data_IF_932097128647
#
_entry.id   IF_932097128647
#
_cell.length_a   1.000
_cell.length_b   1.000
_cell.length_c   1.000
_cell.angle_alpha   90.00
_cell.angle_beta   90.00
_cell.angle_gamma   90.00
#
_symmetry.space_group_name_H-M   'P 1'
#
loop_
_entity.id
_entity.type
_entity.pdbx_description
1 polymer ?
#
# COMPACT_ATOMS: atom_id res chain seq x y z
N UNK A 1 4.50 -1.73 -18.71
CA UNK A 1 4.51 -1.60 -17.59
C UNK A 1 4.22 -3.14 -16.81
N UNK A 2 3.93 -3.51 -15.25
CA UNK A 2 4.14 -4.48 -14.44
C UNK A 2 3.43 -3.98 -13.01
N UNK A 3 2.65 -5.26 -12.61
CA UNK A 3 2.47 -5.06 -11.10
C UNK A 3 3.65 -4.25 -10.20
N UNK A 4 3.19 -3.30 -9.83
CA UNK A 4 4.36 -2.62 -8.65
C UNK A 4 2.94 -2.45 -7.63
N UNK A 5 3.67 -3.44 -6.13
CA UNK A 5 2.95 -2.70 -4.93
C UNK A 5 3.80 -2.53 -3.99
N UNK A 6 2.79 -1.67 -3.02
CA UNK A 6 3.45 -0.34 -1.80
C UNK A 6 2.40 -0.84 -0.43
N UNK A 7 3.37 -0.89 0.70
CA UNK A 7 2.57 -0.90 1.78
C UNK A 7 2.89 0.56 2.15
N UNK A 8 2.19 1.48 2.25
CA UNK A 8 2.24 2.57 3.32
C UNK A 8 2.16 2.82 4.58
N UNK A 9 2.52 3.68 5.30
CA UNK A 9 2.57 4.20 6.23
C UNK A 9 2.43 5.27 6.69
N UNK A 10 1.26 6.10 7.86
CA UNK A 10 1.06 7.40 7.98
C UNK A 10 0.38 7.19 9.01
N UNK A 11 1.02 8.92 9.95
CA UNK A 11 0.25 9.42 11.28
C UNK A 11 -1.04 9.41 11.21
N UNK A 12 -2.10 8.54 12.54
CA UNK A 12 -3.12 8.81 12.20
C UNK A 12 -3.18 10.63 12.59
N UNK A 13 -4.44 11.51 12.46
CA UNK A 13 -4.62 12.51 12.44
C UNK A 13 -5.80 12.70 12.94
N UNK A 14 -5.89 13.47 14.48
CA UNK A 14 -7.26 13.64 14.74
C UNK A 14 -8.55 13.95 13.97
N UNK A 15 -8.35 14.79 13.59
CA UNK A 15 -9.42 15.34 12.91
C UNK A 15 -9.76 15.17 11.17
N UNK A 16 -8.37 14.95 10.38
CA UNK A 16 -8.69 14.82 9.39
C UNK A 16 -8.54 13.33 8.75
N UNK A 17 -9.33 12.82 8.22
CA UNK A 17 -8.72 11.10 7.29
C UNK A 17 -7.56 11.76 6.34
N UNK A 18 -7.66 10.07 5.89
CA UNK A 18 -6.30 9.59 5.21
C UNK A 18 -6.23 10.51 3.75
N UNK A 19 -7.56 10.37 3.12
CA UNK A 19 -8.21 11.01 1.57
C UNK A 19 -7.64 12.52 1.95
N UNK A 20 -8.28 13.23 3.18
CA UNK A 20 -8.08 14.83 3.38
C UNK A 20 -6.96 15.63 3.32
N UNK A 21 -6.07 14.35 4.15
CA UNK A 21 -4.52 14.81 4.43
C UNK A 21 -4.02 14.66 2.95
N UNK A 22 -4.00 13.86 1.71
CA UNK A 22 -3.38 13.53 0.51
C UNK A 22 -3.73 14.77 -0.29
N UNK A 23 -5.47 15.23 0.07
CA UNK A 23 -5.63 16.25 -1.23
C UNK A 23 -5.10 17.47 -0.52
N UNK A 24 -5.14 17.79 0.77
CA UNK A 24 -4.24 19.31 0.56
C UNK A 24 -2.83 19.09 0.93
N UNK A 25 -1.91 17.99 1.03
CA UNK A 25 -0.77 17.83 0.60
C UNK A 25 -0.27 17.77 -0.91
N UNK A 26 -1.13 17.33 -1.94
CA UNK A 26 -1.67 17.66 -3.31
C UNK A 26 -1.52 19.09 -3.48
N UNK A 27 -2.47 19.89 -2.97
CA UNK A 27 -2.22 21.13 -3.19
C UNK A 27 -1.42 21.69 -2.64
N UNK A 28 -0.67 21.82 -1.71
CA UNK A 28 0.76 22.23 -1.47
C UNK A 28 1.99 21.87 -2.52
N UNK A 29 1.85 20.83 -2.86
CA UNK A 29 2.59 20.30 -3.99
C UNK A 29 2.52 20.78 -5.03
N UNK A 30 1.29 20.73 -5.77
CA UNK A 30 0.79 21.76 -6.94
C UNK A 30 1.62 23.31 -7.09
N UNK A 31 1.26 24.01 -5.71
CA UNK A 31 1.48 25.22 -5.27
C UNK A 31 2.70 25.38 -5.70
N UNK A 32 3.63 24.80 -4.58
CA UNK A 32 4.85 24.80 -4.68
C UNK A 32 5.83 24.56 -6.19
N UNK A 33 5.23 23.89 -7.04
CA UNK A 33 5.53 23.54 -8.30
C UNK A 33 4.78 24.86 -9.42
N UNK A 34 4.62 25.68 -8.82
CA UNK A 34 4.12 26.84 -9.54
C UNK A 34 2.61 26.93 -10.41
N UNK A 35 2.14 26.06 -10.14
CA UNK A 35 0.97 25.58 -10.77
C UNK A 35 -0.17 26.58 -10.15
N UNK A 36 -0.76 27.42 -11.42
CA UNK A 36 -2.23 28.48 -11.28
C UNK A 36 -3.13 27.85 -10.56
N UNK A 37 -4.21 28.38 -10.00
CA UNK A 37 -4.68 28.08 -9.34
C UNK A 37 -6.36 27.91 -9.87
N UNK A 38 -6.33 28.57 -11.26
CA UNK A 38 -7.17 28.78 -12.26
C UNK A 38 -6.99 27.11 -13.09
N UNK A 39 -5.53 26.60 -13.08
CA UNK A 39 -5.19 25.78 -13.83
C UNK A 39 -5.56 24.29 -12.81
N UNK A 40 -5.45 24.05 -11.39
CA UNK A 40 -5.88 23.29 -10.54
C UNK A 40 -7.12 22.97 -10.50
N UNK A 41 -8.04 24.37 -10.53
CA UNK A 41 -9.43 24.53 -10.33
C UNK A 41 -10.33 23.63 -11.57
N UNK A 42 -9.88 24.22 -13.30
CA UNK A 42 -10.43 23.63 -14.40
C UNK A 42 -9.61 22.20 -14.38
N UNK A 43 -8.77 21.11 -13.65
CA UNK A 43 -8.60 20.15 -13.84
C UNK A 43 -9.65 18.74 -12.83
N UNK A 44 -9.47 19.85 -11.69
CA UNK A 44 -9.70 19.13 -10.29
C UNK A 44 -11.43 20.19 -9.48
N UNK A 45 -12.13 21.07 -9.94
CA UNK A 45 -12.92 21.67 -9.54
C UNK A 45 -14.03 21.05 -8.46
N UNK A 46 -14.07 19.55 -8.24
CA UNK A 46 -14.38 18.76 -7.03
C UNK A 46 -13.46 19.06 -5.85
N UNK A 47 -12.21 18.25 -6.38
CA UNK A 47 -11.10 18.53 -5.38
C UNK A 47 -11.09 19.97 -4.62
N UNK A 48 -10.68 20.65 -5.20
CA UNK A 48 -10.78 22.11 -4.73
C UNK A 48 -11.33 22.78 -3.99
N UNK A 49 -12.83 22.73 -4.43
CA UNK A 49 -13.88 23.02 -3.40
C UNK A 49 -13.83 21.75 -2.28
N UNK A 50 -13.65 21.19 -2.16
CA UNK A 50 -13.15 19.82 -0.66
C UNK A 50 -11.84 20.84 -0.13
N UNK A 51 -10.78 21.12 -0.45
CA UNK A 51 -9.53 21.59 -0.37
C UNK A 51 -9.98 22.58 0.57
N UNK A 52 -10.55 23.93 0.76
CA UNK A 52 -11.09 25.01 1.69
C UNK A 52 -11.87 24.54 2.35
N UNK A 53 -12.73 23.66 2.64
CA UNK A 53 -13.28 23.21 3.08
C UNK A 53 -12.55 21.85 4.68
N UNK A 54 -11.91 21.08 4.05
CA UNK A 54 -10.96 20.64 4.78
C UNK A 54 -9.78 21.29 5.63
N UNK A 55 -9.45 22.53 4.91
CA UNK A 55 -8.59 23.06 5.76
C UNK A 55 -9.30 24.35 6.76
N UNK A 56 -10.79 24.04 6.33
CA UNK A 56 -11.67 24.87 7.48
C UNK A 56 -11.66 23.98 8.74
N UNK A 57 -11.55 22.75 8.71
CA UNK A 57 -11.68 21.59 9.61
C UNK A 57 -10.19 21.90 10.73
N UNK A 58 -9.16 22.01 10.00
CA UNK A 58 -8.46 22.60 11.04
C UNK A 58 -7.91 23.60 11.17
N UNK A 59 -8.55 24.93 10.82
CA UNK A 59 -8.92 26.69 11.00
C UNK A 59 -7.32 26.78 10.37
N UNK A 60 -6.85 26.48 8.87
CA UNK A 60 -5.71 26.79 8.21
C UNK A 60 -6.46 27.09 6.81
N UNK A 61 -5.02 28.36 6.32
CA UNK A 61 -5.53 28.99 6.01
C UNK A 61 -4.82 28.65 4.15
N UNK A 62 -5.41 28.02 3.71
CA UNK A 62 -4.81 27.63 2.25
C UNK A 62 -3.74 28.16 1.23
N UNK A 63 -3.44 29.19 1.39
CA UNK A 63 -2.70 30.21 1.16
C UNK A 63 -1.29 30.59 1.33
N UNK A 64 -1.22 30.16 2.82
CA UNK A 64 -0.10 29.58 3.32
C UNK A 64 0.53 28.76 3.29
N UNK A 65 0.69 28.82 2.57
CA UNK A 65 1.62 27.10 1.47
C UNK A 65 2.63 26.72 2.68
N UNK A 66 3.20 27.71 3.45
CA UNK A 66 4.86 26.99 4.33
C UNK A 66 4.05 26.25 5.00
N UNK A 67 2.64 27.12 5.59
CA UNK A 67 2.53 26.62 7.19
C UNK A 67 1.44 26.02 7.02
N UNK A 68 1.55 25.21 6.03
CA UNK A 68 0.20 24.24 5.60
C UNK A 68 0.98 23.05 5.30
N UNK A 69 2.19 22.83 4.42
CA UNK A 69 3.06 22.24 4.56
C UNK A 69 3.94 21.74 5.39
N UNK A 70 4.48 22.35 6.76
CA UNK A 70 4.75 22.16 8.04
C UNK A 70 4.21 21.74 8.80
N UNK A 71 2.96 22.03 9.04
CA UNK A 71 1.76 21.41 9.65
C UNK A 71 1.13 20.08 9.27
N UNK A 72 1.24 19.41 7.97
CA UNK A 72 0.84 18.21 7.11
C UNK A 72 2.13 17.20 7.53
N UNK A 73 3.35 17.81 6.75
CA UNK A 73 4.27 17.48 7.16
C UNK A 73 4.74 15.64 7.94
N UNK A 74 4.33 15.68 9.38
CA UNK A 74 4.61 14.03 10.32
C UNK A 74 3.49 13.51 9.36
N UNK A 75 2.47 13.84 8.74
CA UNK A 75 1.54 13.04 8.20
C UNK A 75 1.37 12.37 6.62
N UNK A 76 2.85 12.64 6.34
CA UNK A 76 2.92 12.03 5.05
C UNK A 76 3.49 10.69 4.70
N UNK A 77 2.82 10.25 3.84
CA UNK A 77 2.92 8.81 4.14
C UNK A 77 3.86 8.39 3.63
N UNK A 78 4.85 7.23 4.29
CA UNK A 78 5.84 6.55 3.62
C UNK A 78 6.22 5.39 3.33
N UNK A 79 6.72 4.96 1.90
CA UNK A 79 6.59 3.74 1.94
C UNK A 79 7.65 2.68 2.80
N UNK A 80 6.81 1.93 3.20
CA UNK A 80 6.97 0.68 4.33
C UNK A 80 7.76 -1.00 3.56
N UNK A 81 6.87 -1.18 2.42
CA UNK A 81 7.03 -2.50 1.86
C UNK A 81 7.02 -1.79 0.05
N UNK A 82 7.53 -3.07 -0.69
CA UNK A 82 7.74 -3.00 -1.86
C UNK A 82 7.82 -3.97 -2.43
N UNK A 83 7.16 -4.41 -3.08
CA UNK A 83 6.86 -5.75 -3.89
C UNK A 83 6.50 -5.36 -6.04
N UNK A 84 7.75 -6.50 -6.37
CA UNK A 84 7.83 -6.28 -7.83
C UNK A 84 7.01 -7.54 -8.12
N UNK A 85 5.80 -7.86 -9.38
CA UNK A 85 5.13 -9.29 -9.96
C UNK A 85 4.70 -10.13 -8.25
N UNK A 86 5.34 -10.08 -7.28
CA UNK A 86 4.40 -10.90 -6.54
C UNK A 86 3.03 -10.96 -6.66
N UNK A 87 2.68 -11.76 -7.79
CA UNK A 87 1.20 -11.93 -7.38
C UNK A 87 0.68 -13.02 -6.80
N UNK A 88 0.68 -13.67 -5.76
CA UNK A 88 0.54 -14.50 -5.43
C UNK A 88 0.14 -13.67 -3.87
N UNK A 89 0.73 -12.90 -3.56
CA UNK A 89 0.95 -11.51 -1.89
C UNK A 89 -0.50 -10.52 -3.05
N UNK A 90 -0.59 -10.32 -4.16
CA UNK A 90 -1.68 -9.04 -4.54
C UNK A 90 -2.54 -10.14 -4.34
N UNK A 91 -2.59 -11.12 -4.97
CA UNK A 91 -3.75 -11.70 -5.12
C UNK A 91 -4.41 -11.76 -3.27
N UNK A 92 -3.61 -12.25 -2.35
CA UNK A 92 -3.82 -12.26 -0.99
C UNK A 92 -4.52 -11.24 -0.62
N UNK A 93 -4.20 -9.88 -0.55
CA UNK A 93 -4.67 -8.48 -0.72
C UNK A 93 -5.82 -8.46 -1.10
N UNK A 94 -6.09 -8.45 -2.65
CA UNK A 94 -7.28 -8.02 -3.47
C UNK A 94 -8.26 -9.21 -2.94
N UNK A 95 -8.51 -10.54 -2.47
CA UNK A 95 -8.99 -11.47 -2.00
C UNK A 95 -9.33 -11.14 -0.11
N UNK A 96 -8.52 -11.33 0.21
CA UNK A 96 -8.51 -11.02 1.93
C UNK A 96 -8.97 -9.24 2.46
N UNK A 97 -8.87 -8.41 1.81
CA UNK A 97 -8.33 -6.51 1.84
C UNK A 97 -9.74 -5.83 1.60
N UNK A 98 -9.63 -6.03 -0.49
CA UNK A 98 -9.56 -5.24 -0.97
C UNK A 98 -12.02 -5.71 -1.51
N UNK A 99 -11.81 -7.22 -1.00
CA UNK A 99 -13.36 -7.57 -1.26
C UNK A 99 -13.26 -8.08 -2.10
N UNK A 100 -12.50 -8.78 -3.70
CA UNK A 100 -12.21 -9.42 -4.31
C UNK A 100 -11.98 -8.64 -5.28
N UNK A 101 -12.10 -7.22 -5.51
CA UNK A 101 -12.13 -5.73 -6.19
C UNK A 101 -10.69 -5.51 -6.24
N UNK A 102 -9.81 -5.70 -7.41
CA UNK A 102 -8.65 -4.95 -7.77
C UNK A 102 -9.13 -3.59 -8.62
N UNK A 103 -8.97 -2.91 -7.86
CA UNK A 103 -9.78 -1.43 -8.46
C UNK A 103 -8.41 0.01 -8.12
N UNK A 104 -7.02 -0.74 -7.44
CA UNK A 104 -6.17 0.00 -7.95
C UNK A 104 -6.10 1.06 -6.32
N UNK A 105 -6.71 1.11 -5.86
CA UNK A 105 -7.24 1.65 -4.37
C UNK A 105 -5.94 1.72 -3.67
N UNK A 106 -6.37 2.54 -2.39
CA UNK A 106 -5.69 2.52 -1.34
C UNK A 106 -6.81 1.91 -0.36
N UNK A 107 -6.22 0.76 0.63
CA UNK A 107 -6.76 -0.13 1.37
C UNK A 107 -6.24 -0.26 2.62
N UNK A 108 -6.92 0.19 4.05
CA UNK A 108 -6.27 0.06 5.74
C UNK A 108 -5.92 -0.87 5.92
N UNK A 109 -5.02 -1.72 6.49
CA UNK A 109 -4.86 -3.07 6.70
C UNK A 109 -4.37 -2.88 8.57
N UNK A 110 -5.03 -4.01 9.49
CA UNK A 110 -5.07 -4.28 10.35
C UNK A 110 -3.76 -4.81 10.59
N UNK A 111 -3.29 -4.81 12.17
CA UNK A 111 -2.33 -5.67 12.72
C UNK A 111 -2.87 -7.04 12.35
N UNK A 112 -3.44 -8.21 12.91
CA UNK A 112 -3.76 -9.24 12.81
C UNK A 112 -4.22 -9.21 11.02
N UNK A 113 -4.40 -8.44 10.11
CA UNK A 113 -4.40 -9.08 8.64
C UNK A 113 -2.72 -8.69 8.57
N UNK A 114 -1.73 -8.42 8.69
CA UNK A 114 -0.37 -8.39 8.74
C UNK A 114 -0.26 -9.44 9.31
N UNK A 115 -0.91 -9.83 10.40
CA UNK A 115 -0.26 -11.20 11.30
C UNK A 115 -0.73 -12.75 10.23
N UNK A 116 -1.72 -12.41 9.66
CA UNK A 116 -2.34 -13.71 8.88
C UNK A 116 -1.90 -14.05 7.87
N UNK A 117 -1.22 -12.50 7.52
CA UNK A 117 -0.58 -13.17 5.81
C UNK A 117 1.10 -13.35 6.35
N UNK A 118 1.61 -12.77 7.49
CA UNK A 118 2.81 -13.33 7.97
C UNK A 118 2.84 -15.09 8.10
N UNK A 119 2.08 -15.12 9.19
CA UNK A 119 1.89 -16.94 9.33
C UNK A 119 1.20 -17.31 8.34
N UNK A 120 0.81 -17.47 7.38
CA UNK A 120 0.86 -18.23 5.89
C UNK A 120 2.12 -18.31 4.99
N UNK A 121 2.53 -17.24 4.94
CA UNK A 121 4.09 -17.35 4.77
C UNK A 121 5.47 -18.05 5.05
N UNK A 122 5.18 -17.79 6.58
CA UNK A 122 5.75 -18.84 7.61
C UNK A 122 5.81 -20.38 7.30
N UNK A 123 4.75 -21.13 7.49
CA UNK A 123 4.02 -21.79 7.24
C UNK A 123 4.28 -22.52 6.11
N UNK A 124 4.41 -21.91 4.74
CA UNK A 124 4.98 -22.33 3.40
C UNK A 124 6.10 -22.40 3.20
N UNK A 125 6.94 -21.04 3.52
CA UNK A 125 9.07 -21.25 3.69
C UNK A 125 8.91 -22.63 4.10
N UNK A 126 8.26 -23.07 5.66
CA UNK A 126 8.94 -24.12 6.63
C UNK A 126 8.57 -25.32 5.84
N UNK A 127 7.49 -25.71 5.17
CA UNK A 127 6.78 -27.05 4.56
C UNK A 127 6.98 -27.27 2.81
N UNK A 128 7.68 -26.11 2.78
CA UNK A 128 8.35 -26.53 0.75
C UNK A 128 9.30 -26.87 0.73
N UNK A 129 9.22 -27.61 -0.03
CA UNK A 129 10.86 -28.74 -0.43
C UNK A 129 11.02 -28.30 -1.57
N UNK A 130 12.05 -27.57 -2.43
CA UNK A 130 12.75 -27.67 -3.82
C UNK A 130 13.22 -28.80 -4.39
N UNK A 131 12.90 -28.95 -5.42
CA UNK A 131 13.91 -30.27 -6.20
C UNK A 131 15.37 -29.61 -6.51
N UNK A 132 15.71 -30.36 -7.61
CA UNK A 132 17.38 -29.94 -8.03
C UNK A 132 16.78 -28.73 -9.46
N UNK A 133 15.78 -29.01 -9.75
CA UNK A 133 15.27 -28.04 -10.66
C UNK A 133 14.93 -26.71 -10.17
N UNK A 134 14.69 -26.31 -8.70
CA UNK A 134 14.06 -25.28 -8.02
C UNK A 134 12.50 -25.47 -8.08
N UNK A 135 11.98 -26.45 -8.19
CA UNK A 135 10.66 -26.64 -8.31
C UNK A 135 10.19 -26.78 -6.88
N UNK A 136 9.35 -26.35 -6.91
CA UNK A 136 8.54 -27.00 -5.37
C UNK A 136 8.04 -28.36 -5.29
N UNK A 137 8.08 -29.54 -5.26
CA UNK A 137 8.01 -30.74 -5.24
C UNK A 137 6.03 -31.47 -4.58
N UNK A 138 6.23 -30.13 -3.27
CA UNK A 138 4.38 -30.18 -2.79
C UNK A 138 3.76 -29.29 -3.43
N UNK A 139 3.60 -28.81 -4.35
CA UNK A 139 3.04 -27.20 -4.87
C UNK A 139 1.60 -27.59 -4.39
N UNK A 140 0.86 -28.63 -4.16
CA UNK A 140 -0.54 -28.54 -3.85
C UNK A 140 -0.60 -27.56 -1.82
N UNK A 141 0.20 -27.64 -1.42
CA UNK A 141 0.53 -26.41 -0.06
C UNK A 141 0.38 -25.11 -0.53
N UNK A 142 1.27 -24.75 -1.11
CA UNK A 142 0.97 -22.95 -1.54
C UNK A 142 0.20 -22.94 -2.75
N UNK A 143 -0.18 -23.72 -3.40
CA UNK A 143 -1.25 -23.43 -4.35
C UNK A 143 -2.74 -23.30 -3.83
N UNK A 144 -2.84 -23.85 -2.52
CA UNK A 144 -4.27 -23.66 -1.30
C UNK A 144 -4.15 -22.48 -0.49
N UNK A 145 -3.28 -22.11 0.05
CA UNK A 145 -2.53 -21.33 0.90
C UNK A 145 -2.37 -19.86 0.48
N UNK A 146 -1.86 -20.04 -1.03
CA UNK A 146 -1.30 -18.89 -1.12
C UNK A 146 -1.06 -18.88 -3.18
N UNK A 147 -2.82 -19.28 -3.45
CA UNK A 147 -1.93 -19.02 -4.72
C UNK A 147 -1.50 -18.55 -5.65
N UNK A 148 -0.66 -18.60 -6.93
CA UNK A 148 -0.42 -17.70 -7.62
C UNK A 148 -1.88 -17.15 -8.28
N UNK A 149 -1.58 -16.19 -9.20
CA UNK A 149 -2.99 -15.29 -10.00
C UNK A 149 -2.39 -14.99 -11.27
N UNK A 150 -2.90 -15.44 -12.53
CA UNK A 150 -2.94 -15.07 -13.74
C UNK A 150 -2.98 -13.33 -14.39
N UNK A 151 -1.89 -13.22 -15.29
CA UNK A 151 -2.18 -11.73 -15.35
C UNK A 151 -0.86 -11.30 -16.62
N UNK A 152 -1.31 -10.49 -17.27
CA UNK A 152 -0.17 -10.21 -18.19
C UNK A 152 0.69 -9.55 -17.84
N UNK A 153 0.71 -8.57 -16.88
CA UNK A 153 1.62 -8.10 -15.48
C UNK A 153 2.05 -8.39 -14.30
N UNK A 154 1.56 -9.58 -14.13
CA UNK A 154 1.27 -10.41 -13.10
C UNK A 154 2.97 -11.48 -12.78
N UNK A 155 4.14 -11.41 -13.53
CA UNK A 155 4.64 -12.24 -13.70
C UNK A 155 4.61 -14.08 -13.74
N UNK A 156 5.24 -14.66 -12.99
CA UNK A 156 5.30 -16.42 -13.44
C UNK A 156 4.10 -16.44 -12.26
N UNK A 157 3.78 -17.70 -12.83
CA UNK A 157 2.58 -18.53 -12.28
C UNK A 157 3.08 -19.62 -11.47
N UNK A 158 4.36 -19.68 -11.58
CA UNK A 158 5.32 -21.06 -11.13
C UNK A 158 5.67 -21.44 -9.85
N UNK A 159 5.38 -21.97 -9.32
CA UNK A 159 5.71 -22.93 -7.85
C UNK A 159 7.33 -23.31 -7.83
N UNK A 160 8.26 -21.90 -7.81
CA UNK A 160 9.27 -22.74 -8.00
C UNK A 160 9.86 -21.68 -6.98
N UNK A 161 11.64 -21.70 -6.99
CA UNK A 161 12.21 -21.09 -6.30
C UNK A 161 12.15 -19.92 -6.23
N UNK A 162 11.40 -18.95 -7.30
CA UNK A 162 11.37 -17.46 -7.41
C UNK A 162 9.88 -17.19 -6.20
N UNK A 163 9.16 -18.04 -6.41
CA UNK A 163 7.68 -18.06 -5.74
C UNK A 163 8.39 -18.26 -4.53
N UNK A 164 9.39 -19.19 -3.58
CA UNK A 164 9.69 -19.34 -2.41
C UNK A 164 10.38 -17.56 -2.34
N UNK A 165 11.30 -17.05 -2.97
CA UNK A 165 11.96 -15.67 -2.75
C UNK A 165 10.67 -14.67 -2.57
N UNK A 166 9.91 -14.52 -3.40
CA UNK A 166 8.69 -13.52 -2.95
C UNK A 166 8.13 -13.50 -1.24
N UNK A 167 8.05 -15.06 -1.01
CA UNK A 167 7.56 -15.44 -0.21
C UNK A 167 8.37 -14.97 1.54
N UNK A 168 9.88 -15.11 1.08
CA UNK A 168 10.98 -14.55 1.79
C UNK A 168 11.37 -13.48 2.29
N UNK A 169 11.04 -12.30 0.86
CA UNK A 169 10.80 -11.10 0.59
C UNK A 169 9.59 -10.71 1.91
N UNK A 170 8.35 -11.24 1.62
CA UNK A 170 7.31 -10.97 2.34
C UNK A 170 7.54 -10.96 3.99
N UNK A 171 7.91 -12.29 3.99
CA UNK A 171 8.15 -12.13 5.55
C UNK A 171 9.14 -11.18 6.27
N UNK A 172 9.86 -10.46 5.69
CA UNK A 172 11.23 -9.86 5.61
C UNK A 172 10.13 -8.90 5.60
N UNK A 173 9.70 -8.07 4.93
CA UNK A 173 8.62 -6.73 4.57
C UNK A 173 7.69 -6.63 6.49
N UNK A 174 7.06 -8.02 5.90
CA UNK A 174 6.08 -7.81 7.11
C UNK A 174 6.08 -7.91 8.56
N UNK A 175 7.55 -8.30 8.86
CA UNK A 175 8.19 -8.46 9.98
C UNK A 175 8.56 -7.44 10.69
N UNK A 176 9.20 -6.69 9.83
CA UNK A 176 10.04 -5.22 9.71
C UNK A 176 8.68 -4.16 10.38
N UNK A 177 7.82 -4.02 9.56
CA UNK A 177 5.99 -3.26 9.20
C UNK A 177 5.58 -3.78 11.25
N UNK A 178 5.42 -5.20 11.19
CA UNK A 178 4.71 -5.28 12.58
C UNK A 178 5.51 -5.03 13.80
N UNK A 179 7.02 -4.78 14.10
CA UNK A 179 8.10 -4.30 14.22
C UNK A 179 7.85 -2.30 14.34
N UNK A 180 7.80 -1.93 13.72
CA UNK A 180 8.25 -0.82 13.41
C UNK A 180 6.78 0.30 13.42
N UNK A 181 5.90 0.17 13.24
CA UNK A 181 4.55 0.05 13.50
C UNK A 181 4.01 0.28 14.60
N UNK A 182 3.56 1.83 15.36
CA UNK A 182 2.41 2.07 16.05
C UNK A 182 0.87 2.03 15.56
N UNK A 183 0.79 0.55 15.96
CA UNK A 183 -0.39 0.27 15.56
C UNK A 183 -1.87 1.51 15.69
N UNK A 184 -1.51 2.14 17.16
CA UNK A 184 -2.22 2.84 17.98
C UNK A 184 -2.21 4.04 17.08
N UNK A 185 -1.18 4.87 16.67
CA UNK A 185 -0.96 6.25 16.16
C UNK A 185 -0.76 6.05 14.84
N UNK A 186 -0.48 5.05 14.11
CA UNK A 186 -0.27 5.28 12.88
C UNK A 186 -1.25 4.16 11.73
N UNK A 187 -0.94 4.10 10.75
CA UNK A 187 -2.22 3.09 9.82
C UNK A 187 -1.25 2.71 8.70
N UNK A 188 -1.36 1.29 8.61
CA UNK A 188 -0.63 0.92 7.35
C UNK A 188 -1.86 0.48 6.50
N UNK A 189 -1.35 0.81 4.97
CA UNK A 189 -2.24 1.00 3.77
C UNK A 189 -1.58 -0.23 3.02
N UNK A 190 -2.26 -0.89 1.99
CA UNK A 190 -1.92 -1.76 0.85
C UNK A 190 -2.37 -0.27 -0.23
N UNK A 191 -1.57 -0.55 -1.19
CA UNK A 191 -2.08 -0.09 -2.71
C UNK A 191 -0.91 -0.95 -3.61
N UNK A 192 -1.79 -0.99 -4.90
CA UNK A 192 -0.92 -1.26 -6.23
C UNK A 192 -0.83 -0.77 -7.44
N UNK A 193 -0.37 -0.79 -8.40
CA UNK A 193 -0.49 -0.31 -9.72
C UNK A 193 0.09 -1.36 -10.95
N UNK A 194 -0.67 -1.57 -11.87
CA UNK A 194 -0.39 -2.04 -13.42
C UNK A 194 -1.61 -1.78 -14.29
#
# INVERSE_FOLDING_TARGET
MGLDMYLLKQKKHSILSRKEIDCLMWYVTCKKRGIKEEEIVKNNKTVFNDINKIAGKIEMNINDINTLERYLSPYYAQHIGYWRKANQIHKWFVDNIQDGIDDQRIYEISKEELERLLKICKDIKETCILNDKGMIKNADIPKKLLPACEGFFFGSYEYDKNYLLDIEDTICIISSVLKETDFDEEAVEYTSWW
#
